data_IF_424851161297
#
_entry.id   IF_424851161297
#
_cell.length_a   1.000
_cell.length_b   1.000
_cell.length_c   1.000
_cell.angle_alpha   90.00
_cell.angle_beta   90.00
_cell.angle_gamma   90.00
#
_symmetry.space_group_name_H-M   'P 1'
#
loop_
_entity.id
_entity.type
_entity.pdbx_description
1 polymer ?
#
# COMPACT_ATOMS: atom_id res chain seq x y z
N UNK A 1 15.14 11.49 -6.01
CA UNK A 1 14.53 11.51 -7.13
C UNK A 1 13.19 11.22 -6.48
N UNK A 2 11.45 11.61 -6.43
CA UNK A 2 10.51 11.06 -5.73
C UNK A 2 9.46 10.17 -7.10
N UNK A 3 8.69 9.61 -6.53
CA UNK A 3 8.14 8.51 -7.28
C UNK A 3 7.48 8.93 -8.68
N UNK A 4 6.85 10.32 -8.61
CA UNK A 4 6.08 10.47 -9.76
C UNK A 4 7.41 10.76 -10.71
N UNK A 5 8.75 11.67 -9.81
CA UNK A 5 9.70 12.30 -11.13
C UNK A 5 10.25 10.95 -11.91
N UNK A 6 10.25 9.42 -11.57
CA UNK A 6 10.68 8.52 -11.57
C UNK A 6 9.90 8.07 -12.96
N UNK A 7 8.51 8.39 -12.97
CA UNK A 7 7.68 7.36 -13.63
C UNK A 7 7.53 8.54 -14.75
N UNK A 8 7.92 9.47 -14.53
CA UNK A 8 8.46 10.66 -16.05
C UNK A 8 9.52 10.38 -16.67
N UNK A 9 10.46 9.94 -15.83
CA UNK A 9 11.85 9.73 -16.65
C UNK A 9 11.82 8.68 -17.55
N UNK A 10 11.68 7.28 -16.54
CA UNK A 10 11.64 5.96 -17.12
C UNK A 10 9.94 5.49 -17.10
N UNK A 11 8.82 5.99 -17.77
CA UNK A 11 7.56 5.13 -17.79
C UNK A 11 8.15 3.47 -18.31
N UNK A 12 7.08 2.53 -17.78
CA UNK A 12 7.37 0.84 -18.77
C UNK A 12 8.66 0.49 -18.61
N UNK A 13 9.01 1.01 -17.18
CA UNK A 13 10.52 0.30 -17.07
C UNK A 13 10.37 -1.01 -15.88
N UNK A 14 9.04 -0.99 -15.18
CA UNK A 14 9.96 -2.06 -14.52
C UNK A 14 8.77 -3.35 -14.75
N UNK A 15 9.46 -4.34 -14.20
CA UNK A 15 8.28 -5.58 -14.19
C UNK A 15 7.17 -5.95 -12.82
N UNK A 16 8.58 -5.11 -12.14
CA UNK A 16 7.46 -5.06 -10.60
C UNK A 16 7.53 -4.00 -10.11
N UNK A 17 6.54 -3.59 -9.62
CA UNK A 17 6.90 -2.21 -8.16
C UNK A 17 6.33 -2.59 -7.35
N UNK A 18 7.18 -1.83 -5.80
CA UNK A 18 6.69 -1.95 -4.39
C UNK A 18 6.78 -0.39 -3.58
N UNK A 19 5.32 -0.86 -2.96
CA UNK A 19 4.99 0.48 -2.11
C UNK A 19 4.96 0.50 -0.84
N UNK A 20 5.60 0.23 -0.17
CA UNK A 20 5.46 -0.44 1.27
C UNK A 20 5.34 0.61 2.16
N UNK A 21 4.35 0.74 2.80
CA UNK A 21 3.88 1.38 4.28
C UNK A 21 4.73 2.80 4.51
N UNK A 22 3.64 3.56 2.98
CA UNK A 22 4.33 4.83 2.63
C UNK A 22 3.44 5.85 2.24
N UNK A 23 2.07 5.32 2.30
CA UNK A 23 1.02 5.93 1.29
C UNK A 23 0.34 6.72 2.27
N UNK A 24 0.02 6.42 3.25
CA UNK A 24 -0.18 7.24 4.57
C UNK A 24 0.41 8.00 4.45
N UNK A 25 1.59 8.88 4.94
CA UNK A 25 2.64 9.57 4.59
C UNK A 25 2.39 10.91 4.06
N UNK A 26 2.05 10.44 2.43
CA UNK A 26 1.91 11.44 1.57
C UNK A 26 1.15 12.18 1.42
N UNK A 27 1.23 13.57 1.19
CA UNK A 27 -0.13 14.86 0.81
C UNK A 27 -0.61 13.97 -0.31
N UNK A 28 -0.66 13.32 -0.96
CA UNK A 28 -1.57 12.86 -1.99
C UNK A 28 -1.20 11.03 -2.72
N UNK A 29 -2.14 10.34 -1.85
CA UNK A 29 -1.56 8.67 -2.30
C UNK A 29 -2.09 8.39 -3.61
N UNK A 30 -3.25 9.19 -4.04
CA UNK A 30 -3.20 8.22 -5.32
C UNK A 30 -2.46 9.19 -6.74
N UNK A 31 -1.77 10.13 -6.67
CA UNK A 31 -0.77 10.11 -7.36
C UNK A 31 0.43 9.31 -7.05
N UNK A 32 0.47 8.64 -6.03
CA UNK A 32 2.38 7.69 -5.82
C UNK A 32 1.12 6.57 -7.10
N UNK A 33 0.10 6.29 -6.58
CA UNK A 33 -0.40 4.84 -7.16
C UNK A 33 0.09 5.00 -8.43
N UNK A 34 -0.79 6.37 -9.33
CA UNK A 34 -0.74 6.78 -10.72
C UNK A 34 0.73 6.86 -10.80
N UNK A 35 1.76 6.92 -10.30
CA UNK A 35 3.17 6.82 -10.95
C UNK A 35 3.82 5.67 -10.54
N UNK A 36 3.01 4.28 -9.76
CA UNK A 36 3.46 3.04 -9.63
C UNK A 36 2.69 2.26 -10.99
N UNK A 37 2.07 3.05 -11.17
CA UNK A 37 1.18 2.10 -12.28
C UNK A 37 1.51 2.55 -13.49
N UNK A 38 2.67 3.74 -13.36
CA UNK A 38 3.06 4.47 -14.93
C UNK A 38 4.60 3.79 -14.76
N UNK A 39 4.95 3.58 -13.87
CA UNK A 39 6.23 2.77 -13.67
C UNK A 39 6.39 1.36 -14.47
N UNK A 40 5.06 0.75 -14.75
CA UNK A 40 5.02 -0.55 -14.60
C UNK A 40 5.21 -0.99 -16.56
N UNK A 41 5.73 -2.09 -16.59
CA UNK A 41 5.28 -2.56 -18.20
C UNK A 41 4.03 -3.47 -17.72
N UNK A 42 3.40 -3.42 -19.40
CA UNK A 42 2.23 -4.43 -19.82
C UNK A 42 2.77 -5.70 -18.85
N UNK A 43 1.74 -5.96 -18.42
CA UNK A 43 1.63 -7.09 -17.26
C UNK A 43 2.85 -7.38 -16.57
N UNK A 44 2.79 -6.27 -15.95
CA UNK A 44 3.90 -5.92 -14.14
C UNK A 44 2.89 -6.36 -13.35
N UNK A 45 3.74 -6.28 -12.16
CA UNK A 45 3.10 -6.57 -10.79
C UNK A 45 3.10 -5.02 -10.10
N UNK A 46 2.67 -4.28 -9.60
CA UNK A 46 1.88 -3.31 -8.49
C UNK A 46 2.05 -4.39 -6.78
N UNK A 47 2.58 -4.52 -5.67
CA UNK A 47 2.48 -4.63 -4.40
C UNK A 47 2.41 -2.99 -3.28
N UNK A 48 1.21 -2.78 -3.36
CA UNK A 48 0.69 -1.73 -2.00
C UNK A 48 0.60 -1.96 -0.76
N UNK A 49 1.20 -1.49 0.18
CA UNK A 49 1.04 -1.72 1.24
C UNK A 49 1.02 -0.68 2.69
N UNK A 50 -0.33 -1.04 3.17
CA UNK A 50 -0.47 0.82 4.64
C UNK A 50 -1.37 0.32 5.29
N UNK A 51 -1.53 0.83 6.41
CA UNK A 51 -2.59 0.96 7.78
C UNK A 51 -4.02 1.14 6.66
N UNK A 52 -4.90 0.01 7.54
CA UNK A 52 -6.11 0.06 7.19
C UNK A 52 -6.82 1.32 8.48
N UNK A 53 -8.05 2.04 8.04
CA UNK A 53 -8.62 3.28 8.53
C UNK A 53 -10.11 1.76 9.32
N UNK A 54 -9.26 1.50 10.39
CA UNK A 54 -10.75 1.26 10.82
C UNK A 54 -9.84 1.04 12.74
N UNK A 55 -11.14 1.09 13.05
CA UNK A 55 -11.12 1.44 14.64
C UNK A 55 -10.11 0.64 15.93
N UNK A 56 -9.62 -0.64 15.35
CA UNK A 56 -8.71 -1.58 15.68
C UNK A 56 -7.14 -1.65 15.09
N UNK A 57 -7.31 -0.53 13.64
CA UNK A 57 -5.57 -0.51 13.20
C UNK A 57 -5.31 1.36 14.22
N UNK A 58 -6.36 1.92 14.48
CA UNK A 58 -5.99 2.89 15.50
C UNK A 58 -5.85 2.71 16.69
N UNK A 59 -6.39 1.60 17.00
CA UNK A 59 -6.01 0.97 19.04
C UNK A 59 -4.64 0.36 18.68
N UNK A 60 -4.50 -0.27 17.52
CA UNK A 60 -2.95 -1.15 17.82
C UNK A 60 -1.60 0.25 17.16
N UNK A 61 -2.25 0.72 16.27
CA UNK A 61 -1.16 1.48 15.42
C UNK A 61 -0.62 2.87 16.59
N UNK A 62 -1.56 3.27 16.57
CA UNK A 62 -1.86 4.94 17.59
C UNK A 62 -1.50 4.49 19.46
N UNK A 63 -2.25 4.11 19.56
CA UNK A 63 -2.21 3.95 21.61
C UNK A 63 -1.53 2.15 21.88
N UNK A 64 -1.45 1.31 21.11
CA UNK A 64 -0.50 0.20 21.30
C UNK A 64 1.16 0.54 21.03
N UNK A 65 0.97 1.26 20.39
CA UNK A 65 2.82 1.49 19.61
C UNK A 65 3.22 2.76 19.94
N UNK A 66 2.19 3.69 19.76
CA UNK A 66 2.87 5.37 20.27
C UNK A 66 2.79 5.74 21.80
N UNK A 67 1.77 4.97 22.25
CA UNK A 67 1.24 5.43 23.75
C UNK A 67 2.01 4.58 24.85
N UNK A 68 1.44 3.04 24.73
CA UNK A 68 1.21 1.92 25.27
C UNK A 68 2.83 1.42 25.34
N UNK A 69 3.14 0.95 24.67
CA UNK A 69 4.94 0.55 24.66
C UNK A 69 6.00 1.18 23.79
N UNK A 70 5.63 2.78 23.25
CA UNK A 70 6.80 3.56 23.26
C UNK A 70 7.53 3.16 21.90
N UNK A 71 7.01 2.20 21.41
CA UNK A 71 7.94 1.88 19.78
C UNK A 71 8.24 2.67 18.80
N UNK A 72 7.38 3.85 18.52
CA UNK A 72 7.31 4.96 17.85
C UNK A 72 7.24 6.20 18.68
N UNK A 73 7.88 7.63 18.24
CA UNK A 73 7.38 8.68 18.60
C UNK A 73 5.74 9.12 18.44
N UNK A 74 5.41 9.86 19.42
CA UNK A 74 3.55 10.35 19.35
C UNK A 74 3.55 11.32 18.22
N UNK A 75 2.11 11.04 17.80
CA UNK A 75 2.23 11.79 16.24
C UNK A 75 2.57 11.04 15.00
N UNK A 76 3.06 9.98 14.97
CA UNK A 76 3.44 9.33 13.69
C UNK A 76 2.63 8.86 12.91
N UNK A 77 1.52 8.34 13.50
CA UNK A 77 0.21 8.34 12.93
C UNK A 77 -0.94 9.12 13.05
N UNK A 78 -1.28 9.63 11.93
CA UNK A 78 -2.73 10.25 12.11
C UNK A 78 -3.75 9.24 11.31
N UNK A 79 -4.88 9.35 11.98
CA UNK A 79 -5.78 8.31 11.35
C UNK A 79 -6.62 8.63 10.53
N UNK A 80 -7.37 9.69 9.95
CA UNK A 80 -7.25 10.68 9.05
C UNK A 80 -6.73 10.19 7.95
N UNK A 81 -5.16 9.42 7.71
CA UNK A 81 -4.73 9.25 6.71
C UNK A 81 -4.53 7.91 6.29
N UNK A 82 -4.95 7.32 6.74
CA UNK A 82 -4.94 5.41 7.04
C UNK A 82 -5.90 5.55 5.82
N UNK A 83 -5.58 4.41 4.86
CA UNK A 83 -6.35 4.09 3.99
C UNK A 83 -7.02 2.98 3.74
N UNK A 84 -8.56 2.80 3.38
CA UNK A 84 -9.06 1.52 3.61
C UNK A 84 -8.81 0.71 1.93
N UNK A 85 -9.17 -0.82 2.10
CA UNK A 85 -8.40 -1.64 1.04
C UNK A 85 -9.44 -1.68 -0.31
N UNK A 86 -10.64 -0.64 0.24
CA UNK A 86 -11.52 -0.18 -1.18
C UNK A 86 -11.28 0.65 -1.73
N UNK A 87 -10.41 1.92 -1.06
CA UNK A 87 -10.12 2.94 -1.53
C UNK A 87 -8.79 2.99 -2.44
N UNK A 88 -8.17 2.25 -1.96
CA UNK A 88 -6.79 1.99 -2.99
C UNK A 88 -6.96 1.02 -3.81
N UNK A 89 -7.50 0.09 -3.61
CA UNK A 89 -8.40 -1.23 -5.46
C UNK A 89 -9.16 -0.01 -5.92
N UNK A 90 -9.96 0.93 -5.63
CA UNK A 90 -10.88 1.88 -6.40
C UNK A 90 -9.47 2.93 -7.15
N UNK A 91 -8.50 3.48 -7.28
CA UNK A 91 -7.80 3.95 -7.52
C UNK A 91 -6.67 3.42 -8.30
N UNK A 92 -6.20 2.20 -8.42
CA UNK A 92 -5.72 1.21 -9.09
C UNK A 92 -6.85 0.97 -9.89
N UNK A 93 -7.63 0.67 -9.78
CA UNK A 93 -8.85 -0.09 -10.74
C UNK A 93 -8.89 0.93 -12.00
N UNK A 94 -9.55 2.35 -11.32
CA UNK A 94 -8.76 3.89 -12.39
C UNK A 94 -8.03 4.04 -13.33
N UNK A 95 -6.77 3.04 -12.51
CA UNK A 95 -5.31 3.45 -13.52
C UNK A 95 -4.98 2.22 -14.15
N UNK A 96 -5.97 1.61 -14.70
CA UNK A 96 -5.92 0.24 -15.82
C UNK A 96 -5.61 -1.27 -14.62
N UNK A 97 -5.10 -1.15 -13.71
CA UNK A 97 -4.92 -2.20 -12.42
C UNK A 97 -5.72 -3.04 -11.62
N UNK A 98 -5.56 -4.69 -12.52
CA UNK A 98 -6.69 -5.31 -11.78
C UNK A 98 -6.13 -6.04 -10.90
N UNK A 99 -6.75 -6.15 -9.40
CA UNK A 99 -6.39 -6.10 -8.16
C UNK A 99 -6.29 -8.11 -8.52
N UNK A 100 -5.27 -8.71 -7.91
CA UNK A 100 -4.90 -10.49 -7.87
C UNK A 100 -4.40 -11.05 -6.34
N UNK A 101 -4.59 -10.26 -5.23
CA UNK A 101 -4.61 -11.06 -3.98
C UNK A 101 -4.34 -9.53 -3.21
N UNK A 102 -4.67 -10.46 -1.76
CA UNK A 102 -4.61 -9.24 -0.73
C UNK A 102 -3.82 -9.99 0.41
N UNK A 103 -2.89 -9.72 1.46
CA UNK A 103 -2.88 -9.96 2.82
C UNK A 103 -2.64 -9.21 3.57
N UNK A 104 -2.95 -9.04 4.91
CA UNK A 104 -2.13 -8.86 6.07
C UNK A 104 -1.23 -8.64 6.56
N UNK A 105 -0.61 -8.28 7.96
CA UNK A 105 0.25 -8.74 8.70
C UNK A 105 0.43 -8.80 9.81
N UNK A 106 0.10 -9.45 10.35
CA UNK A 106 0.09 -9.65 12.21
C UNK A 106 1.33 -9.93 12.67
N UNK A 107 1.59 -9.73 14.09
CA UNK A 107 2.19 -9.65 14.73
C UNK A 107 1.84 -10.83 16.30
N UNK A 108 3.04 -12.13 16.36
CA UNK A 108 2.42 -12.89 17.45
C UNK A 108 3.22 -12.01 18.62
N UNK A 109 2.91 -11.52 19.70
CA UNK A 109 4.40 -11.15 21.10
C UNK A 109 4.75 -12.42 21.51
N UNK A 110 4.44 -13.69 21.90
CA UNK A 110 4.64 -14.41 22.61
C UNK A 110 6.28 -15.51 21.85
N UNK A 111 6.09 -15.83 20.28
CA UNK A 111 6.48 -16.14 19.82
C UNK A 111 7.56 -14.81 18.86
N UNK A 112 7.59 -13.45 19.07
CA UNK A 112 8.09 -12.41 18.77
C UNK A 112 8.14 -12.54 17.41
N UNK A 113 7.13 -12.79 16.64
CA UNK A 113 7.17 -12.94 14.86
C UNK A 113 6.17 -12.45 14.40
N UNK A 114 6.77 -11.33 13.51
CA UNK A 114 5.69 -11.14 12.32
C UNK A 114 5.21 -12.50 11.00
N UNK A 115 3.79 -12.42 10.91
CA UNK A 115 3.22 -13.57 9.70
C UNK A 115 1.98 -12.94 9.19
N UNK A 116 2.03 -13.43 7.85
CA UNK A 116 0.81 -13.15 7.02
C UNK A 116 -0.18 -14.04 7.44
N UNK A 117 -1.62 -13.32 7.52
CA UNK A 117 -2.77 -13.05 7.39
C UNK A 117 -3.71 -12.99 6.27
N UNK A 118 -5.04 -13.62 6.48
CA UNK A 118 -6.32 -13.24 5.72
C UNK A 118 -6.79 -11.92 6.66
N UNK A 119 -6.59 -11.23 7.62
CA UNK A 119 -6.86 -10.16 8.06
C UNK A 119 -6.50 -8.90 7.87
N UNK A 120 -7.56 -8.08 7.21
CA UNK A 120 -7.08 -6.72 6.86
C UNK A 120 -7.25 -5.58 8.12
N UNK A 121 -7.69 -6.05 8.95
CA UNK A 121 -8.06 -5.17 10.05
C UNK A 121 -6.85 -4.11 10.33
N UNK A 122 -6.41 -4.64 10.30
CA UNK A 122 -5.20 -3.46 10.73
C UNK A 122 -3.80 -3.01 9.67
N UNK A 123 -3.55 -3.50 9.14
CA UNK A 123 -2.80 -3.27 7.50
C UNK A 123 -2.95 -4.47 6.50
N UNK A 124 -2.70 -4.11 5.61
CA UNK A 124 -2.86 -5.07 4.44
C UNK A 124 -1.65 -4.41 2.99
N UNK A 125 -1.60 -5.26 2.58
CA UNK A 125 -0.84 -5.82 1.05
C UNK A 125 -1.98 -5.79 0.43
N UNK A 126 -2.00 -5.20 -1.37
CA UNK A 126 -2.87 -5.17 -2.50
C UNK A 126 -1.81 -5.92 -2.99
N UNK A 127 -1.88 -6.69 -4.22
CA UNK A 127 -0.84 -7.39 -5.33
C UNK A 127 -2.38 -7.11 -6.69
N UNK A 128 -1.58 -6.32 -7.28
CA UNK A 128 -2.07 -5.79 -8.74
C UNK A 128 -1.73 -5.92 -9.68
N UNK A 129 -2.16 -6.82 -11.09
CA UNK A 129 -1.50 -6.81 -12.44
C UNK A 129 -1.94 -5.45 -13.23
N UNK A 130 -1.28 -5.05 -13.41
CA UNK A 130 -1.52 -4.18 -15.21
C UNK A 130 -1.69 -4.85 -16.13
N UNK A 131 -2.87 -4.76 -16.72
CA UNK A 131 -3.07 -5.16 -18.47
C UNK A 131 -2.04 -5.97 -19.30
N UNK A 132 -2.62 -6.88 -20.15
CA UNK A 132 -1.70 -6.59 -21.70
C UNK A 132 -1.29 -4.73 -22.29
N UNK A 133 -0.36 -5.09 -23.02
CA UNK A 133 -0.32 -4.00 -23.88
C UNK A 133 -1.55 -4.30 -25.17
N UNK A 134 -1.96 -3.05 -25.48
CA UNK A 134 -3.08 -3.02 -26.65
C UNK A 134 -1.99 -3.02 -27.74
N UNK A 135 -1.51 -4.44 -28.14
CA UNK A 135 -1.04 -4.78 -29.86
C UNK A 135 -1.88 -5.26 -29.91
N UNK A 136 -3.04 -6.07 -29.46
CA UNK A 136 -4.22 -6.74 -30.48
C UNK A 136 -5.61 -5.68 -30.14
N UNK A 137 -5.63 -4.79 -31.22
CA UNK A 137 -6.44 -3.92 -31.79
C UNK A 137 -6.45 -3.47 -33.47
#
# INVERSE_FOLDING_TARGET
>A
LDAESLAAQAPRAFDVVTCMEMLEHVPDPRAIVAACARLLRPGGIAVLSTINRTPKAWLEAIVGAEYVLGLLPRGTHRYARFIRPHELSQWARDLGLAAIGSSGLSYNPVARRYYLCDSLDVNYMLAFHSGPADDDA
#
